data_IF_045273277225
#
_entry.id   IF_045273277225
#
_cell.length_a   1.000
_cell.length_b   1.000
_cell.length_c   1.000
_cell.angle_alpha   90.00
_cell.angle_beta   90.00
_cell.angle_gamma   90.00
#
_symmetry.space_group_name_H-M   'P 1'
#
loop_
_entity.id
_entity.type
_entity.pdbx_description
1 polymer ?
#
# COMPACT_ATOMS: atom_id res chain seq x y z
N UNK A 1 -33.08 -0.40 -0.95
CA UNK A 1 -32.14 0.96 -2.00
C UNK A 1 -30.92 0.81 -0.98
N UNK A 2 -29.99 0.25 -1.04
CA UNK A 2 -28.28 0.69 0.00
C UNK A 2 -28.60 2.06 -0.37
N UNK A 3 -28.03 2.83 0.56
CA UNK A 3 -28.04 4.10 0.26
C UNK A 3 -26.26 4.55 0.31
N UNK A 4 -25.64 4.69 -0.80
CA UNK A 4 -24.23 4.73 -1.54
C UNK A 4 -23.88 5.86 -1.08
N UNK A 5 -22.93 5.86 -0.28
CA UNK A 5 -22.32 6.89 0.60
C UNK A 5 -21.69 7.66 -0.29
N UNK A 6 -21.69 9.02 -0.68
CA UNK A 6 -21.39 10.07 -1.18
C UNK A 6 -19.86 10.18 -0.50
N UNK A 7 -19.19 10.35 -1.85
CA UNK A 7 -17.47 10.93 -1.21
C UNK A 7 -16.87 11.89 -2.11
N UNK A 8 -16.01 12.59 -1.13
CA UNK A 8 -15.45 13.73 -2.07
C UNK A 8 -13.79 12.39 -2.32
N UNK A 9 -13.64 12.57 -3.75
CA UNK A 9 -12.14 11.92 -4.19
C UNK A 9 -11.27 12.95 -4.90
N UNK A 10 -10.04 12.47 -3.75
CA UNK A 10 -8.48 13.14 -4.03
C UNK A 10 -7.60 12.01 -4.46
N UNK A 11 -6.31 12.29 -5.56
CA UNK A 11 -5.64 11.58 -5.83
C UNK A 11 -4.31 11.72 -4.65
N UNK A 12 -3.82 10.87 -3.49
CA UNK A 12 -2.81 10.29 -2.33
C UNK A 12 -1.57 10.46 -2.94
N UNK A 13 -0.92 11.41 -3.70
CA UNK A 13 0.20 11.72 -4.02
C UNK A 13 1.48 11.45 -2.86
N UNK A 14 2.53 10.29 -2.98
CA UNK A 14 2.97 10.41 -1.94
C UNK A 14 4.52 10.77 -2.83
N UNK A 15 4.96 10.45 -3.67
CA UNK A 15 6.01 10.95 -4.64
C UNK A 15 5.67 10.61 -6.01
N UNK A 16 6.38 10.99 -6.75
CA UNK A 16 6.42 10.54 -8.25
C UNK A 16 5.70 9.04 -8.97
N UNK A 17 4.83 8.37 -9.58
CA UNK A 17 4.71 7.20 -9.58
C UNK A 17 4.32 6.35 -8.27
N UNK A 18 4.10 6.59 -7.30
CA UNK A 18 3.36 6.21 -5.65
C UNK A 18 2.20 7.55 -5.77
N UNK A 19 1.34 6.73 -5.75
CA UNK A 19 -0.08 7.22 -5.39
C UNK A 19 -1.94 6.31 -5.33
N UNK A 20 -2.40 6.46 -4.76
CA UNK A 20 -3.61 5.58 -4.78
C UNK A 20 -4.89 6.85 -4.82
N UNK A 21 -6.07 6.72 -4.46
CA UNK A 21 -7.00 7.46 -4.87
C UNK A 21 -7.67 7.29 -3.40
N UNK A 22 -7.49 8.53 -2.38
CA UNK A 22 -8.14 8.14 -1.68
C UNK A 22 -9.70 9.12 -1.56
N UNK A 23 -10.49 8.76 -1.01
CA UNK A 23 -11.86 8.89 -0.63
C UNK A 23 -12.31 10.19 0.69
N UNK A 24 -12.99 11.23 0.82
CA UNK A 24 -13.25 11.29 2.06
C UNK A 24 -14.71 11.23 2.24
N UNK A 25 -15.20 10.40 3.59
CA UNK A 25 -16.53 10.61 3.62
C UNK A 25 -17.39 11.70 4.40
N UNK A 26 -18.21 11.62 4.11
CA UNK A 26 -19.04 13.16 4.83
C UNK A 26 -19.25 12.83 6.55
N UNK A 27 -18.53 12.29 7.30
CA UNK A 27 -18.70 11.45 8.64
C UNK A 27 -17.15 11.83 8.98
N UNK A 28 -16.58 12.31 7.94
CA UNK A 28 -14.67 12.41 7.92
C UNK A 28 -14.18 11.56 8.17
N UNK A 29 -14.13 10.17 7.97
CA UNK A 29 -13.83 8.75 7.76
C UNK A 29 -12.41 8.98 6.12
N UNK A 30 -11.64 8.53 6.01
CA UNK A 30 -11.02 8.61 5.09
C UNK A 30 -10.80 6.79 4.88
N UNK A 31 -11.17 6.68 3.36
CA UNK A 31 -11.31 5.44 2.81
C UNK A 31 -9.87 5.23 1.36
N UNK A 32 -10.06 4.56 0.77
CA UNK A 32 -8.61 3.99 -0.07
C UNK A 32 -9.10 3.06 -1.31
N UNK A 33 -9.14 3.64 -2.71
CA UNK A 33 -9.51 2.65 -3.40
C UNK A 33 -9.04 1.21 -3.84
N UNK A 34 -9.51 0.25 -3.91
CA UNK A 34 -8.95 -1.10 -3.68
C UNK A 34 -7.95 -0.95 -5.03
N UNK A 35 -8.33 -0.87 -6.00
CA UNK A 35 -7.50 -0.93 -7.56
C UNK A 35 -6.32 -0.16 -7.88
N UNK A 36 -7.10 1.05 -6.83
CA UNK A 36 -4.79 1.97 -6.99
C UNK A 36 -4.22 1.49 -5.44
N UNK A 37 -5.02 0.68 -4.24
CA UNK A 37 -4.08 0.33 -3.25
C UNK A 37 -3.46 -1.06 -4.33
N UNK A 38 -3.85 -2.34 -4.37
CA UNK A 38 -3.12 -2.97 -5.58
C UNK A 38 -2.09 -2.10 -6.20
N UNK A 39 -1.72 -1.63 -7.09
CA UNK A 39 -0.91 -1.24 -8.00
C UNK A 39 0.07 -0.56 -7.69
N UNK A 40 -0.34 0.21 -6.03
CA UNK A 40 0.63 0.95 -5.56
C UNK A 40 1.63 -0.30 -4.51
N UNK A 41 1.31 -1.27 -4.42
CA UNK A 41 1.97 -2.45 -3.59
C UNK A 41 2.55 -3.38 -4.63
N UNK A 42 2.49 -3.07 -6.28
CA UNK A 42 3.12 -4.12 -6.95
C UNK A 42 2.66 -5.13 -7.13
N UNK A 43 0.82 -5.12 -7.66
CA UNK A 43 0.46 -5.98 -7.85
C UNK A 43 -0.57 -5.90 -8.63
N UNK A 44 -1.30 -7.01 -9.14
CA UNK A 44 -2.56 -7.25 -10.24
C UNK A 44 -3.81 -6.49 -9.65
N UNK A 45 -4.34 -5.43 -10.59
CA UNK A 45 -5.82 -5.35 -10.29
C UNK A 45 -6.59 -6.01 -9.19
N UNK A 46 -7.07 -7.19 -9.14
CA UNK A 46 -7.72 -7.84 -8.64
C UNK A 46 -7.15 -8.30 -7.00
N UNK A 47 -6.08 -8.50 -6.76
CA UNK A 47 -5.51 -8.72 -5.75
C UNK A 47 -5.83 -8.12 -4.03
N UNK A 48 -6.61 -6.94 -3.94
CA UNK A 48 -7.30 -6.84 -2.82
C UNK A 48 -8.53 -7.38 -2.71
N UNK A 49 -9.34 -7.60 -4.28
CA UNK A 49 -10.89 -8.36 -3.79
C UNK A 49 -10.43 -10.00 -3.88
N UNK A 50 -9.37 -10.48 -4.34
CA UNK A 50 -8.84 -11.66 -3.55
C UNK A 50 -7.93 -12.06 -2.04
N UNK A 51 -7.98 -11.04 -2.02
CA UNK A 51 -7.43 -11.37 -0.26
C UNK A 51 -8.15 -10.97 0.36
N UNK A 52 -9.50 -9.77 0.54
CA UNK A 52 -10.65 -10.27 0.92
C UNK A 52 -11.47 -11.48 0.85
N UNK A 53 -11.58 -11.77 -0.05
CA UNK A 53 -12.70 -13.26 -0.35
C UNK A 53 -11.70 -14.19 0.60
N UNK A 54 -10.60 -14.53 -0.04
CA UNK A 54 -9.76 -15.14 0.82
C UNK A 54 -10.12 -14.84 2.73
N UNK A 55 -9.90 -14.38 2.92
CA UNK A 55 -10.00 -14.13 4.35
C UNK A 55 -11.80 -14.21 4.48
N UNK A 56 -12.60 -13.79 4.17
CA UNK A 56 -14.01 -13.87 4.14
C UNK A 56 -14.20 -15.44 4.44
N UNK A 57 -13.72 -16.30 3.15
CA UNK A 57 -13.75 -17.78 3.39
C UNK A 57 -12.35 -18.82 4.22
N UNK A 58 -12.03 -17.74 4.67
CA UNK A 58 -11.04 -18.79 5.83
C UNK A 58 -10.06 -19.38 5.23
N UNK A 59 -10.12 -19.12 3.69
CA UNK A 59 -9.14 -20.55 2.96
C UNK A 59 -8.05 -19.97 2.16
N UNK A 60 -7.98 -18.41 2.39
CA UNK A 60 -6.99 -17.58 1.95
C UNK A 60 -5.12 -17.96 2.97
N UNK A 61 -4.26 -18.00 2.26
CA UNK A 61 -2.89 -18.26 2.85
C UNK A 61 -2.46 -17.48 3.79
N UNK A 62 -2.84 -15.98 3.56
CA UNK A 62 -2.76 -14.95 4.48
C UNK A 62 -3.77 -14.50 5.28
N UNK A 63 -5.09 -15.14 5.70
CA UNK A 63 -6.67 -15.48 5.79
C UNK A 63 -6.29 -15.16 7.69
N UNK A 64 -5.84 -16.12 8.40
CA UNK A 64 -5.13 -16.04 9.67
C UNK A 64 -4.42 -14.63 9.87
N UNK A 65 -3.09 -14.65 9.66
CA UNK A 65 -2.12 -13.69 9.61
C UNK A 65 -3.14 -11.67 9.82
N UNK A 66 -3.90 -11.90 8.45
CA UNK A 66 -4.50 -10.60 8.67
C UNK A 66 -5.88 -10.62 9.56
N UNK A 67 -6.76 -11.54 9.97
CA UNK A 67 -7.23 -11.85 10.86
C UNK A 67 -7.02 -10.96 11.99
N UNK A 68 -5.91 -11.97 12.44
CA UNK A 68 -4.71 -11.82 13.91
C UNK A 68 -4.47 -10.10 14.14
N UNK A 69 -4.14 -9.45 12.82
CA UNK A 69 -3.62 -7.72 12.37
C UNK A 69 -4.95 -6.87 12.60
N UNK A 70 -6.30 -7.39 12.64
CA UNK A 70 -7.80 -6.90 12.49
C UNK A 70 -8.00 -5.94 11.25
N UNK A 71 -7.72 -6.81 10.29
CA UNK A 71 -8.20 -6.47 8.64
C UNK A 71 -9.58 -6.78 8.77
N UNK A 72 -10.06 -6.02 8.42
CA UNK A 72 -11.79 -6.18 8.40
C UNK A 72 -12.51 -6.74 6.89
N UNK A 73 -11.68 -6.91 6.33
CA UNK A 73 -12.01 -7.37 4.89
C UNK A 73 -13.30 -6.51 3.83
N UNK A 74 -13.63 -5.45 4.89
CA UNK A 74 -14.85 -4.87 4.17
C UNK A 74 -14.18 -3.63 2.97
N UNK A 75 -14.85 -4.23 1.91
CA UNK A 75 -15.10 -3.22 1.38
C UNK A 75 -16.80 -2.40 0.54
N UNK A 76 -16.78 -1.45 0.31
CA UNK A 76 -17.89 -0.41 0.87
C UNK A 76 -17.76 0.14 -1.03
N UNK A 77 -18.75 0.39 -1.62
CA UNK A 77 -19.01 0.88 -2.48
C UNK A 77 -18.97 2.97 -1.81
N UNK A 78 -18.63 3.57 -3.20
CA UNK A 78 -18.78 5.20 -2.82
C UNK A 78 -19.04 5.76 -3.98
N UNK A 79 -20.30 6.65 -4.08
CA UNK A 79 -20.41 7.32 -4.70
C UNK A 79 -19.43 8.83 -4.89
N UNK A 80 -18.75 9.04 -5.97
CA UNK A 80 -18.33 9.98 -6.24
C UNK A 80 -19.20 11.35 -7.11
N UNK A 81 -18.73 12.31 -6.57
CA UNK A 81 -19.60 13.85 -6.99
C UNK A 81 -18.55 14.06 -7.75
N UNK A 82 -18.90 14.69 -9.07
CA UNK A 82 -18.27 15.50 -9.61
C UNK A 82 -17.25 14.77 -10.91
N UNK A 83 -17.46 13.92 -11.96
CA UNK A 83 -16.71 13.80 -13.04
C UNK A 83 -17.57 14.46 -14.36
N UNK A 84 -17.04 14.87 -15.19
CA UNK A 84 -17.97 15.57 -16.37
C UNK A 84 -18.72 14.19 -17.34
N UNK A 85 -19.12 13.07 -16.92
CA UNK A 85 -19.60 12.15 -17.19
C UNK A 85 -20.35 11.53 -16.38
N UNK A 86 -21.00 12.20 -15.60
CA UNK A 86 -22.07 11.22 -14.31
C UNK A 86 -21.34 10.60 -13.02
N UNK A 87 -22.05 10.23 -12.09
CA UNK A 87 -21.76 9.21 -10.91
C UNK A 87 -20.44 8.29 -11.08
N UNK A 88 -19.78 7.86 -10.93
CA UNK A 88 -18.70 7.01 -10.92
C UNK A 88 -19.35 6.44 -9.28
N UNK A 89 -19.02 5.08 -9.26
CA UNK A 89 -18.96 4.30 -8.08
C UNK A 89 -17.71 3.76 -8.11
N UNK A 90 -16.99 3.81 -6.83
CA UNK A 90 -15.34 3.33 -6.64
C UNK A 90 -16.03 2.39 -5.51
N UNK A 91 -15.28 1.27 -5.47
CA UNK A 91 -15.57 -0.11 -4.22
C UNK A 91 -13.47 0.65 -3.31
N UNK A 92 -14.04 0.52 -1.97
CA UNK A 92 -13.08 1.57 -1.04
C UNK A 92 -12.62 0.57 -0.17
N UNK A 93 -11.58 0.44 0.64
CA UNK A 93 -11.42 0.08 1.98
C UNK A 93 -11.09 1.10 3.01
N UNK A 94 -11.07 0.87 4.14
CA UNK A 94 -10.23 1.61 5.24
C UNK A 94 -9.10 1.40 5.26
N UNK A 95 -8.68 3.01 5.95
CA UNK A 95 -7.15 3.07 6.15
C UNK A 95 -6.28 2.15 6.63
N UNK A 96 -7.20 1.23 7.94
CA UNK A 96 -6.97 0.38 8.67
C UNK A 96 -6.36 -1.10 7.89
N UNK A 97 -7.31 -1.05 7.03
CA UNK A 97 -7.04 -2.52 6.37
C UNK A 97 -5.78 -2.26 4.95
N UNK A 98 -5.66 -0.83 4.60
CA UNK A 98 -4.94 -0.50 3.78
C UNK A 98 -3.62 -0.61 4.52
N UNK A 99 -3.32 0.09 5.80
CA UNK A 99 -2.00 -0.15 6.27
C UNK A 99 -1.61 -2.04 6.34
N UNK A 100 -3.09 -2.51 6.98
CA UNK A 100 -2.48 -4.18 6.78
C UNK A 100 -2.26 -4.74 6.01
N UNK A 101 -2.97 -4.53 4.63
CA UNK A 101 -2.36 -4.46 3.49
C UNK A 101 -0.52 -4.39 2.95
N UNK A 102 -0.48 -2.95 3.23
CA UNK A 102 0.78 -2.97 2.93
C UNK A 102 2.05 -3.80 4.22
N UNK A 103 1.30 -3.86 5.68
CA UNK A 103 2.36 -5.38 6.36
C UNK A 103 2.22 -6.48 5.74
N UNK A 104 1.50 -6.86 4.74
CA UNK A 104 1.34 -8.26 4.56
C UNK A 104 2.05 -8.02 3.09
N UNK A 105 2.30 -6.91 1.96
CA UNK A 105 3.02 -7.26 0.61
C UNK A 105 4.33 -6.98 0.82
N UNK A 106 4.94 -6.23 2.50
CA UNK A 106 5.86 -6.11 2.53
C UNK A 106 6.47 -7.43 3.32
N UNK A 107 5.56 -7.95 4.11
CA UNK A 107 5.97 -9.34 4.28
C UNK A 107 6.19 -10.41 3.64
N UNK A 108 5.68 -10.42 2.69
CA UNK A 108 5.74 -11.13 1.32
C UNK A 108 7.01 -11.24 0.43
N UNK A 109 8.21 -9.91 0.54
CA UNK A 109 8.83 -9.36 -0.04
C UNK A 109 8.52 -8.63 -1.22
N UNK A 110 7.03 -8.01 -0.98
CA UNK A 110 6.96 -6.79 -2.11
C UNK A 110 7.55 -5.48 -2.04
N UNK A 111 8.79 -5.44 -3.20
CA UNK A 111 9.61 -4.24 -3.23
C UNK A 111 9.33 -3.17 -2.70
N UNK A 112 7.60 -2.47 -3.88
CA UNK A 112 7.14 -1.80 -3.50
C UNK A 112 6.53 -0.93 -2.12
N UNK A 113 5.95 -2.52 -1.54
CA UNK A 113 5.31 -2.02 -0.20
C UNK A 113 6.14 -2.46 1.39
N UNK A 114 7.52 -2.71 1.20
CA UNK A 114 8.38 -2.38 1.64
C UNK A 114 9.59 -1.51 1.74
N UNK A 115 9.45 -0.14 0.82
CA UNK A 115 9.63 0.67 0.40
C UNK A 115 9.09 1.91 0.57
N UNK A 116 7.70 1.93 0.37
CA UNK A 116 6.17 2.52 0.78
C UNK A 116 6.58 2.56 2.15
N UNK A 117 6.47 1.46 3.08
CA UNK A 117 6.46 1.07 4.77
C UNK A 117 7.51 1.73 5.29
N UNK A 118 8.91 1.83 5.11
CA UNK A 118 10.07 2.82 4.99
C UNK A 118 9.48 4.05 4.95
N UNK A 119 9.24 4.49 3.69
CA UNK A 119 9.47 5.74 3.32
C UNK A 119 7.97 6.71 4.33
N UNK A 120 7.19 5.82 4.74
CA UNK A 120 5.97 6.43 5.67
C UNK A 120 6.46 6.51 7.02
N UNK A 121 7.49 5.31 7.34
CA UNK A 121 7.38 5.67 8.49
C UNK A 121 8.81 6.48 9.15
N UNK A 122 9.57 6.53 7.98
CA UNK A 122 10.99 7.90 8.18
C UNK A 122 10.27 9.16 8.02
N UNK A 123 9.53 9.14 7.51
CA UNK A 123 8.38 10.94 7.65
C UNK A 123 7.75 10.93 8.72
N UNK A 124 6.87 10.21 9.08
CA UNK A 124 6.04 9.84 10.01
C UNK A 124 6.95 10.29 11.78
N UNK A 125 8.55 9.56 11.88
CA UNK A 125 9.31 9.59 12.83
C UNK A 125 9.58 11.06 12.87
N UNK A 126 10.49 11.28 11.98
CA UNK A 126 10.43 12.71 12.02
C UNK A 126 9.53 13.68 12.53
N UNK A 127 8.58 13.71 11.93
CA UNK A 127 7.03 14.82 12.58
C UNK A 127 6.68 14.68 13.82
N UNK A 128 7.12 13.49 14.51
CA UNK A 128 6.85 13.42 16.01
C UNK A 128 8.53 13.84 16.59
N UNK A 129 9.31 13.57 16.32
CA UNK A 129 10.23 14.49 16.96
C UNK A 129 10.25 16.19 16.52
N UNK A 130 9.72 16.73 15.61
CA UNK A 130 10.14 18.02 15.37
C UNK A 130 8.94 18.38 16.28
N UNK A 131 7.85 18.01 16.18
CA UNK A 131 6.48 17.98 17.27
C UNK A 131 6.87 18.45 18.91
N UNK A 132 7.60 17.23 19.46
CA UNK A 132 8.44 16.70 20.45
C UNK A 132 9.22 18.21 20.99
N UNK A 133 9.90 18.85 19.99
CA UNK A 133 11.07 19.81 19.71
C UNK A 133 10.02 21.14 19.73
N UNK A 134 9.19 21.39 19.75
CA UNK A 134 8.25 22.59 19.50
C UNK A 134 8.66 23.10 18.03
N UNK A 135 9.48 22.60 16.78
CA UNK A 135 9.35 22.62 15.49
C UNK A 135 8.54 22.73 14.69
N UNK A 136 8.59 23.48 13.14
CA UNK A 136 7.88 23.33 12.85
C UNK A 136 7.56 22.16 12.11
N UNK A 137 6.25 21.46 11.85
CA UNK A 137 5.97 19.87 10.80
C UNK A 137 6.50 20.24 9.76
N UNK A 138 7.11 19.19 9.60
CA UNK A 138 7.09 19.00 7.62
C UNK A 138 6.19 19.64 7.10
N UNK A 139 6.12 20.57 5.98
CA UNK A 139 6.00 21.12 4.78
C UNK A 139 5.22 19.62 3.83
N UNK A 140 4.22 19.97 2.98
CA UNK A 140 4.02 18.49 2.00
C UNK A 140 5.12 18.63 0.98
N UNK A 141 5.82 19.42 0.63
CA UNK A 141 7.21 19.29 -0.64
C UNK A 141 8.24 18.50 0.52
N UNK A 142 8.71 19.31 1.87
CA UNK A 142 9.50 18.53 2.21
C UNK A 142 9.06 16.95 2.81
N UNK A 143 7.79 16.46 2.66
CA UNK A 143 7.61 15.23 2.97
C UNK A 143 7.58 14.44 1.43
N UNK A 144 7.47 14.75 0.44
CA UNK A 144 7.33 14.38 -0.81
C UNK A 144 8.75 14.09 -1.25
N UNK A 145 9.92 14.90 -0.84
CA UNK A 145 11.23 15.08 -1.03
C UNK A 145 11.74 14.18 -0.05
N UNK A 146 11.40 14.17 1.24
CA UNK A 146 11.79 12.99 1.98
C UNK A 146 11.07 11.53 2.00
N UNK A 147 10.09 11.62 1.52
CA UNK A 147 9.41 9.97 1.16
C UNK A 147 10.19 9.42 0.03
N UNK A 148 10.29 10.26 -1.43
CA UNK A 148 10.66 9.62 -2.47
C UNK A 148 12.15 9.28 -2.33
N UNK A 149 13.17 10.26 -1.39
CA UNK A 149 14.44 9.62 -1.22
C UNK A 149 14.87 8.17 -0.44
N UNK A 150 13.90 8.17 0.51
CA UNK A 150 14.01 6.65 1.08
C UNK A 150 12.95 5.67 0.42
N UNK A 151 12.27 6.20 -0.39
CA UNK A 151 11.41 4.91 -1.29
C UNK A 151 12.49 4.28 -2.22
N UNK A 152 13.41 5.66 -2.94
CA UNK A 152 14.15 4.64 -4.05
C UNK A 152 15.09 4.18 -3.16
N UNK A 153 15.89 4.70 -2.20
CA UNK A 153 17.32 3.70 -1.19
C UNK A 153 16.76 2.68 -1.15
N UNK A 154 15.36 2.52 -0.89
CA UNK A 154 14.95 1.06 -0.22
C UNK A 154 14.62 0.33 -1.34
N UNK A 155 14.04 0.81 -2.13
CA UNK A 155 13.61 -0.01 -3.67
C UNK A 155 14.67 -0.24 -4.82
N UNK A 156 16.11 0.61 -4.50
CA UNK A 156 17.16 0.23 -5.10
C UNK A 156 17.69 -0.93 -4.27
N UNK A 157 18.31 -0.66 -3.21
CA UNK A 157 18.63 -2.33 -2.30
C UNK A 157 18.19 -3.23 -2.46
N UNK A 158 16.55 -3.45 -2.43
CA UNK A 158 15.91 -4.80 -2.32
C UNK A 158 15.62 -5.15 -4.22
N UNK A 159 16.20 -4.27 -4.75
CA UNK A 159 16.16 -4.88 -5.96
C UNK A 159 17.89 -5.53 -6.29
N UNK A 160 19.19 -5.01 -5.64
CA UNK A 160 20.01 -5.59 -6.05
C UNK A 160 20.47 -6.43 -4.98
N UNK A 161 19.81 -6.95 -4.40
CA UNK A 161 19.99 -7.88 -2.80
C UNK A 161 19.17 -9.35 -3.96
N UNK A 162 18.24 -8.92 -4.82
CA UNK A 162 17.62 -9.94 -5.21
C UNK A 162 18.41 -10.55 -6.19
N UNK A 163 19.04 -9.43 -7.50
CA UNK A 163 19.95 -10.10 -8.26
C UNK A 163 20.84 -10.73 -7.75
N UNK A 164 21.55 -10.33 -6.93
CA UNK A 164 22.47 -11.30 -6.11
C UNK A 164 22.23 -12.54 -5.76
N UNK A 165 20.63 -12.73 -4.92
CA UNK A 165 20.22 -13.75 -4.54
C UNK A 165 20.17 -14.84 -5.44
N UNK A 166 19.90 -14.19 -6.84
CA UNK A 166 19.84 -15.41 -7.93
C UNK A 166 20.78 -15.52 -8.65
N UNK A 167 21.48 -14.60 -8.69
CA UNK A 167 22.76 -15.44 -9.30
C UNK A 167 23.77 -16.78 -8.09
N UNK A 168 23.65 -16.59 -7.26
CA UNK A 168 24.14 -17.46 -6.09
C UNK A 168 23.25 -18.66 -6.52
N UNK A 169 22.46 -18.50 -6.32
CA UNK A 169 20.78 -20.24 -6.78
C UNK A 169 21.76 -20.10 -8.46
N UNK A 170 21.76 -19.56 -9.22
CA UNK A 170 22.06 -20.35 -10.52
C UNK A 170 23.36 -20.78 -10.21
N UNK A 171 24.44 -19.92 -9.79
CA UNK A 171 26.07 -20.88 -9.35
C UNK A 171 25.80 -21.88 -9.30
N UNK A 172 24.80 -22.32 -7.98
CA UNK A 172 24.89 -23.67 -6.88
C UNK A 172 24.15 -24.86 -7.62
N UNK A 173 22.96 -23.88 -8.66
CA UNK A 173 22.56 -25.05 -9.79
C UNK A 173 23.19 -25.61 -10.76
N UNK A 174 24.34 -24.77 -10.84
CA UNK A 174 25.44 -24.94 -12.16
C UNK A 174 26.04 -26.06 -11.48
N UNK A 175 26.30 -25.67 -10.18
CA UNK A 175 27.76 -26.36 -9.76
C UNK A 175 26.82 -28.10 -9.06
N UNK A 176 25.91 -27.97 -8.90
CA UNK A 176 24.74 -29.32 -8.59
C UNK A 176 25.06 -30.04 -9.83
N UNK A 177 24.64 -29.26 -11.19
CA UNK A 177 24.31 -30.24 -12.24
C UNK A 177 26.07 -30.57 -12.77
N UNK A 178 27.01 -30.39 -12.48
CA UNK A 178 28.21 -31.13 -13.03
C UNK A 178 29.28 -32.05 -12.18
N UNK A 179 28.18 -32.64 -11.57
CA UNK A 179 28.30 -34.05 -10.59
C UNK A 179 28.01 -34.78 -11.37
N UNK A 180 27.23 -35.60 -11.99
CA UNK A 180 26.90 -36.75 -12.80
C UNK A 180 27.65 -36.63 -14.53
#
# INVERSE_FOLDING_TARGET
MDNITRAERSTVKFCEGVEVDGYLLPDGEFRVGKLSTALALGYGKDWVTRTINGVASGKGKDAETLTQWGFTGVASPVEVTGSARGTTISETISLKDFRQLIRLAAKRGKPQAEALLDALLDVGIEDWFRLAFGQEQLTLEEKRDKFYKAYAATIDWLLEDRQDIRLIEEQELFLAGNWN
#
